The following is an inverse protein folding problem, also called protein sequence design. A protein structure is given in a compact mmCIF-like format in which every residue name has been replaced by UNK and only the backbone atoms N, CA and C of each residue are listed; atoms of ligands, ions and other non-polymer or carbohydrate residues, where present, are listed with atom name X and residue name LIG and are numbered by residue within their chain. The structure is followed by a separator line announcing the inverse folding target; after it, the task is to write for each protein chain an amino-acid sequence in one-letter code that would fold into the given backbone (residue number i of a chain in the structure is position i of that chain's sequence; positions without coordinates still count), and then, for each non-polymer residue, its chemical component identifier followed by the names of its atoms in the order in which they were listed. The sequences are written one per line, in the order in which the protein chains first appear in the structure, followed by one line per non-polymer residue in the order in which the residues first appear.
data_IF_674153275024
#
_entry.id   IF_674153275024
#
_cell.length_a   1.000
_cell.length_b   1.000
_cell.length_c   1.000
_cell.angle_alpha   90.00
_cell.angle_beta   90.00
_cell.angle_gamma   90.00
#
_symmetry.space_group_name_H-M   'P 1'
#
loop_
_entity.id
_entity.type
_entity.pdbx_description
1 polymer ?
#
# COMPACT_ATOMS: atom_id res chain seq x y z
N UNK A 1 25.38 18.29 -21.46
CA UNK A 1 25.10 17.71 -20.12
C UNK A 1 23.45 16.83 -19.86
N UNK A 2 24.17 15.93 -20.17
CA UNK A 2 23.84 14.46 -18.99
C UNK A 2 23.49 15.24 -17.36
N UNK A 3 22.40 14.15 -17.47
CA UNK A 3 21.03 14.17 -16.44
C UNK A 3 22.04 14.00 -15.19
N UNK A 4 21.22 14.47 -13.99
CA UNK A 4 21.04 14.38 -12.55
C UNK A 4 19.81 13.85 -12.12
N UNK A 5 20.08 12.27 -11.97
CA UNK A 5 19.57 11.44 -11.37
C UNK A 5 19.20 12.16 -9.82
N UNK A 6 18.63 12.57 -9.06
CA UNK A 6 18.08 12.91 -7.72
C UNK A 6 18.24 11.82 -7.07
N UNK A 7 19.07 11.40 -6.35
CA UNK A 7 18.99 9.77 -5.08
C UNK A 7 18.31 10.33 -4.08
N UNK A 8 17.27 9.72 -4.09
CA UNK A 8 15.76 10.22 -2.60
C UNK A 8 15.80 8.88 -1.84
N UNK A 9 16.62 8.47 -1.52
CA UNK A 9 16.50 7.02 -0.68
C UNK A 9 15.51 6.69 0.27
N UNK A 10 14.99 5.43 0.45
CA UNK A 10 14.10 4.94 1.23
C UNK A 10 13.41 3.95 0.42
N UNK A 11 14.00 2.67 -0.39
CA UNK A 11 13.54 1.94 -1.01
C UNK A 11 13.86 1.08 -0.23
N UNK A 12 12.49 -0.32 -0.22
CA UNK A 12 11.95 -1.46 0.12
C UNK A 12 13.26 -2.22 -0.65
N UNK A 13 13.47 -3.09 -0.44
CA UNK A 13 14.35 -4.15 -1.08
C UNK A 13 12.85 -5.01 -2.32
N UNK A 14 14.02 -5.05 -3.72
CA UNK A 14 13.52 -5.31 -4.47
C UNK A 14 12.70 -6.85 -4.15
N UNK A 15 12.56 -7.61 -5.24
CA UNK A 15 11.61 -9.25 -4.46
C UNK A 15 13.86 -10.31 -5.08
N UNK A 16 14.30 -9.68 -6.12
CA UNK A 16 15.63 -9.72 -6.48
C UNK A 16 16.15 -9.98 -5.04
N UNK A 17 16.58 -8.92 -4.19
CA UNK A 17 16.91 -8.75 -2.82
C UNK A 17 16.39 -9.65 -1.63
N UNK A 18 15.13 -9.74 -1.83
CA UNK A 18 14.21 -10.51 -0.74
C UNK A 18 14.92 -12.09 -1.06
N UNK A 19 14.49 -12.38 -2.39
CA UNK A 19 14.81 -13.81 -3.11
C UNK A 19 16.57 -14.41 -2.22
N UNK A 20 17.34 -13.57 -2.97
CA UNK A 20 18.70 -13.56 -2.51
C UNK A 20 19.70 -13.73 -0.67
N UNK A 21 18.24 -13.10 -0.02
CA UNK A 21 18.68 -13.23 1.09
C UNK A 21 18.03 -14.27 2.13
N UNK A 22 17.13 -15.00 1.79
CA UNK A 22 16.36 -16.29 1.95
C UNK A 22 17.60 -17.38 2.12
N UNK A 23 17.40 -18.30 3.19
CA UNK A 23 17.94 -19.82 3.03
C UNK A 23 17.85 -20.35 1.57
N UNK A 24 18.33 -21.63 1.71
CA UNK A 24 18.25 -22.27 -0.06
C UNK A 24 16.83 -23.04 1.02
N UNK A 25 16.26 -23.60 1.81
CA UNK A 25 15.42 -23.93 2.35
C UNK A 25 13.90 -23.60 2.45
N UNK A 26 13.96 -22.43 2.83
CA UNK A 26 12.79 -21.00 2.28
C UNK A 26 12.60 -20.81 0.71
N UNK A 27 13.61 -20.93 -0.14
CA UNK A 27 13.89 -20.87 -1.78
C UNK A 27 13.22 -21.86 -2.11
N UNK A 28 13.70 -23.31 -1.42
CA UNK A 28 13.05 -24.40 -2.48
C UNK A 28 11.60 -24.40 -1.74
N UNK A 29 10.93 -24.24 -0.81
CA UNK A 29 9.51 -23.75 -0.46
C UNK A 29 8.74 -23.16 -1.24
N UNK A 30 9.49 -21.98 -1.80
CA UNK A 30 8.52 -20.86 -2.46
C UNK A 30 8.98 -21.87 -3.71
N UNK A 31 9.84 -22.32 -4.24
CA UNK A 31 10.15 -22.78 -5.78
C UNK A 31 9.05 -24.21 -5.53
N UNK A 32 8.44 -24.75 -4.48
CA UNK A 32 7.40 -25.88 -4.84
C UNK A 32 6.08 -25.22 -4.68
N UNK A 33 5.55 -24.46 -4.68
CA UNK A 33 4.81 -23.78 -5.48
C UNK A 33 4.17 -23.57 -6.32
N UNK A 34 5.48 -23.33 -7.47
CA UNK A 34 5.39 -23.25 -8.99
C UNK A 34 5.53 -24.82 -9.23
N UNK A 35 5.52 -26.20 -8.65
CA UNK A 35 5.45 -27.28 -9.13
C UNK A 35 4.74 -27.77 -10.01
N UNK A 36 4.36 -29.12 -10.81
CA UNK A 36 3.43 -29.10 -11.39
C UNK A 36 1.85 -29.61 -10.40
N UNK A 37 2.66 -30.77 -9.67
CA UNK A 37 1.51 -30.98 -9.05
C UNK A 37 0.70 -30.30 -7.97
N UNK A 38 1.90 -29.08 -7.50
CA UNK A 38 1.01 -27.92 -6.65
C UNK A 38 0.37 -27.00 -6.68
N UNK A 39 -1.12 -27.29 -5.84
CA UNK A 39 -2.08 -26.76 -5.87
C UNK A 39 -2.16 -25.49 -5.18
N UNK A 40 -1.43 -25.15 -4.36
CA UNK A 40 -0.85 -24.22 -3.11
C UNK A 40 -1.02 -22.82 -3.58
N UNK A 41 -0.94 -22.53 -5.12
CA UNK A 41 -1.20 -21.19 -5.60
C UNK A 41 -2.78 -20.91 -5.67
N UNK A 42 -3.49 -21.97 -6.11
CA UNK A 42 -5.02 -21.87 -6.93
C UNK A 42 -5.77 -20.80 -5.14
N UNK A 43 -5.30 -21.15 -4.47
CA UNK A 43 -5.96 -20.45 -3.14
C UNK A 43 -4.58 -19.48 -2.05
N UNK A 44 -5.45 -18.16 -1.64
CA UNK A 44 -4.37 -17.44 -0.93
C UNK A 44 -3.84 -18.44 0.36
N UNK A 45 -2.70 -17.95 0.79
CA UNK A 45 -2.22 -18.78 1.96
C UNK A 45 -3.10 -18.70 3.16
N UNK A 46 -3.22 -19.21 4.00
CA UNK A 46 -3.93 -19.16 5.37
C UNK A 46 -3.48 -18.33 6.45
N UNK A 47 -4.08 -17.27 6.98
CA UNK A 47 -3.61 -16.21 8.02
C UNK A 47 -2.18 -15.83 7.66
N UNK A 48 -2.26 -15.54 5.89
CA UNK A 48 -1.28 -14.53 5.45
C UNK A 48 -2.02 -13.10 5.63
N UNK A 49 -1.11 -11.96 5.73
CA UNK A 49 -1.36 -10.55 5.75
C UNK A 49 -2.59 -10.22 4.49
N UNK A 50 -3.86 -9.53 5.03
CA UNK A 50 -4.77 -9.29 3.70
C UNK A 50 -4.21 -8.83 2.46
N UNK A 51 -4.94 -9.58 1.29
CA UNK A 51 -4.67 -8.44 0.53
C UNK A 51 -5.03 -7.20 0.16
N UNK A 52 -5.57 -6.81 1.19
CA UNK A 52 -6.06 -5.05 1.34
C UNK A 52 -6.34 -5.07 2.58
N UNK A 53 -4.96 -4.88 3.19
CA UNK A 53 -5.16 -3.96 4.59
C UNK A 53 -5.81 -3.29 4.48
N UNK A 54 -6.39 -2.66 5.53
CA UNK A 54 -6.90 -1.31 6.03
C UNK A 54 -5.73 -0.12 6.17
N UNK A 55 -6.60 0.54 4.79
CA UNK A 55 -5.42 1.84 4.85
C UNK A 55 -6.05 3.13 4.39
N UNK A 56 -5.54 4.12 5.12
CA UNK A 56 -6.09 5.31 5.12
C UNK A 56 -7.24 5.80 3.50
N UNK A 57 -8.52 6.33 3.58
CA UNK A 57 -8.70 6.93 2.46
C UNK A 57 -7.67 7.52 1.25
N UNK A 58 -7.85 7.47 0.67
CA UNK A 58 -6.86 7.95 -0.25
C UNK A 58 -5.32 7.21 -0.62
N UNK A 59 -5.12 6.50 -0.02
CA UNK A 59 -4.02 5.12 -0.08
C UNK A 59 -4.39 3.99 -0.69
N UNK A 60 -3.64 3.42 -1.87
CA UNK A 60 -3.59 2.48 -2.36
C UNK A 60 -2.98 1.50 -2.35
N UNK A 61 -3.50 -0.25 -2.52
CA UNK A 61 -2.31 -1.17 -2.41
C UNK A 61 -2.39 -1.94 -3.62
N UNK A 62 -0.99 -2.02 -4.03
CA UNK A 62 -1.24 -2.64 -5.50
C UNK A 62 -0.42 -3.45 -5.53
N UNK A 63 -0.31 -4.20 -6.81
CA UNK A 63 0.85 -5.18 -6.80
C UNK A 63 2.06 -4.38 -7.67
N UNK A 64 3.49 -4.61 -6.99
CA UNK A 64 4.61 -3.97 -7.68
C UNK A 64 5.10 -4.98 -8.83
N UNK A 65 4.43 -4.76 -9.96
CA UNK A 65 5.07 -5.30 -11.28
C UNK A 65 6.37 -5.43 -11.47
N UNK A 66 7.49 -4.68 -10.28
CA UNK A 66 8.78 -5.09 -10.19
C UNK A 66 8.87 -6.42 -9.70
N UNK A 67 8.53 -6.89 -8.91
CA UNK A 67 8.40 -7.29 -7.73
C UNK A 67 8.01 -9.00 -8.57
N UNK A 68 7.01 -8.49 -9.41
CA UNK A 68 6.38 -9.46 -9.81
C UNK A 68 7.06 -9.79 -11.16
N UNK A 69 7.45 -8.99 -11.67
CA UNK A 69 8.54 -9.50 -12.85
C UNK A 69 10.02 -10.44 -12.22
N UNK A 70 10.53 -9.31 -11.17
CA UNK A 70 11.77 -10.31 -10.26
C UNK A 70 11.33 -11.61 -9.86
N UNK A 71 9.93 -12.14 -9.27
CA UNK A 71 9.76 -13.27 -9.24
C UNK A 71 9.48 -14.36 -10.36
N UNK A 72 9.17 -13.78 -11.48
CA UNK A 72 9.12 -14.57 -12.56
C UNK A 72 10.77 -14.99 -13.06
N UNK A 73 11.72 -14.10 -12.73
CA UNK A 73 12.66 -14.36 -13.21
C UNK A 73 13.58 -15.27 -12.29
N UNK A 74 13.35 -14.96 -10.64
CA UNK A 74 13.99 -15.92 -9.53
C UNK A 74 13.51 -17.09 -9.48
N UNK A 75 11.82 -17.02 -9.03
CA UNK A 75 11.74 -18.48 -9.12
C UNK A 75 11.60 -19.66 -10.10
N UNK A 76 12.25 -20.58 -9.93
CA UNK A 76 12.19 -21.91 -11.37
C UNK A 76 10.46 -21.96 -11.47
N UNK A 77 10.08 -22.10 -12.34
CA UNK A 77 8.89 -22.74 -12.96
C UNK A 77 7.94 -22.12 -12.69
N UNK A 78 8.33 -20.68 -11.95
CA UNK A 78 6.57 -19.80 -11.85
C UNK A 78 6.38 -19.22 -12.97
N UNK A 79 7.28 -18.94 -13.88
CA UNK A 79 6.61 -18.28 -15.67
C UNK A 79 5.38 -19.60 -15.66
N UNK A 80 5.75 -20.94 -15.87
CA UNK A 80 5.28 -21.83 -16.50
C UNK A 80 3.85 -21.93 -15.56
N UNK A 81 3.94 -22.00 -14.52
CA UNK A 81 2.74 -22.10 -13.41
C UNK A 81 1.59 -20.87 -13.61
N UNK A 82 2.60 -19.59 -14.25
CA UNK A 82 1.44 -18.13 -14.59
C UNK A 82 0.83 -18.43 -15.94
N UNK A 83 1.31 -19.12 -16.89
CA UNK A 83 1.01 -19.45 -18.21
C UNK A 83 -0.47 -20.62 -17.88
N UNK A 84 0.07 -21.97 -16.74
CA UNK A 84 -1.00 -22.95 -17.08
C UNK A 84 -2.22 -22.10 -15.77
N UNK A 85 -2.17 -21.29 -14.76
CA UNK A 85 -3.33 -20.63 -14.22
C UNK A 85 -4.53 -19.84 -14.41
N UNK A 86 -3.37 -18.92 -15.51
CA UNK A 86 -4.34 -17.44 -15.92
C UNK A 86 -4.58 -18.38 -17.67
N UNK A 87 -5.48 -17.38 -17.69
CA UNK A 87 -6.68 -17.37 -17.47
C UNK A 87 -7.26 -18.49 -16.89
N UNK A 88 -7.09 -19.36 -16.78
CA UNK A 88 -7.92 -20.84 -16.91
C UNK A 88 -8.88 -21.12 -15.22
N UNK A 89 -7.89 -20.70 -14.43
CA UNK A 89 -8.33 -20.50 -13.10
C UNK A 89 -7.78 -19.43 -12.01
N UNK A 90 -7.22 -18.72 -12.34
CA UNK A 90 -7.03 -17.47 -11.40
C UNK A 90 -7.17 -16.09 -12.62
N UNK A 91 -7.83 -15.09 -12.69
CA UNK A 91 -7.28 -13.49 -13.05
C UNK A 91 -5.59 -13.28 -12.45
N UNK A 92 -5.18 -12.39 -13.10
CA UNK A 92 -4.13 -11.83 -12.88
C UNK A 92 -3.28 -11.57 -11.56
N UNK A 93 -4.50 -10.45 -11.24
CA UNK A 93 -4.14 -10.20 -9.74
C UNK A 93 -4.50 -11.00 -8.68
N UNK A 94 -5.09 -12.19 -8.77
CA UNK A 94 -5.75 -13.47 -7.69
C UNK A 94 -4.47 -14.12 -8.16
N UNK A 95 -3.62 -14.34 -9.18
CA UNK A 95 -2.23 -15.39 -8.99
C UNK A 95 -1.37 -14.25 -7.99
N UNK A 96 -1.11 -13.36 -8.52
CA UNK A 96 -0.33 -12.89 -7.89
C UNK A 96 -0.57 -12.63 -6.15
N UNK A 97 -1.60 -11.90 -5.52
CA UNK A 97 -2.21 -11.89 -4.31
C UNK A 97 -1.78 -13.83 -3.64
N UNK A 98 -2.29 -14.62 -4.38
CA UNK A 98 -1.89 -16.07 -3.79
C UNK A 98 -0.23 -16.30 -3.86
N UNK A 99 0.55 -16.14 -4.81
CA UNK A 99 1.79 -16.04 -4.97
C UNK A 99 2.38 -15.46 -3.65
N UNK A 100 1.98 -14.29 -3.43
CA UNK A 100 2.75 -13.15 -3.02
C UNK A 100 2.29 -13.50 -1.38
N UNK A 101 0.88 -14.06 -1.09
CA UNK A 101 0.50 -14.04 0.32
C UNK A 101 1.59 -15.56 0.77
N UNK A 102 1.71 -16.81 -0.22
CA UNK A 102 3.09 -17.91 0.43
C UNK A 102 3.89 -16.89 0.97
N UNK A 103 4.61 -16.26 0.08
CA UNK A 103 6.09 -16.09 0.14
C UNK A 103 5.93 -14.68 1.31
N UNK A 104 5.22 -14.14 1.66
CA UNK A 104 5.13 -13.36 2.91
C UNK A 104 5.13 -14.06 4.49
N UNK A 105 4.63 -15.49 4.32
CA UNK A 105 4.35 -16.32 5.38
C UNK A 105 6.11 -17.10 5.99
N UNK A 106 6.77 -17.02 4.17
CA UNK A 106 7.64 -17.89 4.12
C UNK A 106 8.88 -16.78 4.91
N UNK A 107 8.51 -15.52 4.39
CA UNK A 107 8.97 -14.14 4.60
C UNK A 107 8.98 -14.06 6.08
N UNK A 108 7.90 -14.20 6.89
CA UNK A 108 7.27 -13.79 7.73
C UNK A 108 8.42 -14.38 8.91
N UNK A 109 8.31 -15.98 8.94
CA UNK A 109 9.19 -16.91 9.57
C UNK A 109 10.77 -16.83 9.75
N UNK A 110 10.89 -16.21 8.60
CA UNK A 110 12.47 -16.23 8.73
C UNK A 110 12.97 -14.75 8.79
N UNK A 111 12.20 -14.00 8.02
CA UNK A 111 12.95 -12.59 8.16
C UNK A 111 12.18 -11.74 8.53
N UNK A 112 11.47 -11.38 9.35
CA UNK A 112 9.91 -10.58 9.75
C UNK A 112 10.34 -8.91 9.01
N UNK A 113 11.35 -8.57 9.98
CA UNK A 113 12.25 -7.00 8.98
C UNK A 113 11.86 -6.89 7.95
N UNK A 114 11.76 -7.58 6.44
CA UNK A 114 11.63 -7.39 5.29
C UNK A 114 9.94 -7.53 5.14
N UNK A 115 9.10 -7.67 5.92
CA UNK A 115 7.85 -7.64 5.91
C UNK A 115 7.49 -5.60 6.26
N UNK A 116 8.49 -5.25 6.78
CA UNK A 116 8.17 -3.39 7.47
C UNK A 116 7.79 -2.35 6.42
N UNK A 117 6.42 -2.48 6.67
CA UNK A 117 5.80 -1.32 5.97
C UNK A 117 6.44 -0.03 5.70
N UNK A 118 7.37 0.44 6.23
CA UNK A 118 7.95 1.95 7.02
C UNK A 118 8.58 1.84 5.61
N UNK A 119 8.96 1.01 4.95
CA UNK A 119 9.74 1.01 3.45
C UNK A 119 9.20 1.08 2.35
N UNK A 120 7.65 1.08 2.09
CA UNK A 120 7.27 0.54 1.30
C UNK A 120 5.67 1.69 0.51
N UNK A 121 5.86 2.71 1.05
CA UNK A 121 5.00 3.48 0.41
C UNK A 121 5.94 4.30 -0.84
N UNK A 122 5.19 3.86 -2.03
CA UNK A 122 5.55 4.33 -3.50
C UNK A 122 4.79 5.69 -3.97
N UNK A 123 5.50 6.35 -4.61
CA UNK A 123 4.39 6.79 -4.98
C UNK A 123 4.31 6.88 -6.71
N UNK A 124 3.28 6.63 -7.35
CA UNK A 124 2.89 5.85 -8.69
C UNK A 124 2.21 6.57 -9.91
N UNK A 125 2.67 7.50 -10.65
CA UNK A 125 1.71 8.07 -11.64
C UNK A 125 0.75 7.41 -12.26
N UNK A 126 0.83 6.04 -12.59
CA UNK A 126 0.33 5.34 -13.44
C UNK A 126 -0.44 4.12 -12.96
N UNK A 127 -1.59 4.25 -12.63
CA UNK A 127 -2.99 3.28 -12.87
C UNK A 127 -4.30 3.90 -12.29
N UNK A 128 -5.43 3.47 -12.87
CA UNK A 128 -6.88 3.82 -12.44
C UNK A 128 -6.98 4.62 -11.32
N UNK A 129 -7.52 5.67 -11.08
CA UNK A 129 -7.58 6.33 -9.90
C UNK A 129 -9.12 5.51 -9.45
N UNK A 130 -8.98 4.97 -8.46
CA UNK A 130 -9.98 4.63 -7.49
C UNK A 130 -9.75 5.49 -6.11
N UNK A 131 -10.45 6.81 -6.43
CA UNK A 131 -10.25 8.12 -5.44
C UNK A 131 -11.37 8.38 -4.58
N UNK A 132 -11.27 7.65 -3.40
CA UNK A 132 -11.61 7.56 -2.40
C UNK A 132 -11.84 8.00 -1.27
N UNK A 133 -11.24 9.21 -1.50
CA UNK A 133 -11.28 10.38 -1.06
C UNK A 133 -12.40 11.19 -1.21
N UNK A 134 -12.93 11.33 -2.83
CA UNK A 134 -13.72 12.38 -3.58
C UNK A 134 -15.16 11.85 -2.69
N UNK A 135 -15.14 10.28 -2.91
CA UNK A 135 -16.45 9.39 -2.61
C UNK A 135 -16.38 9.59 -0.69
N UNK A 136 -15.17 9.63 -0.09
CA UNK A 136 -15.85 9.51 1.72
C UNK A 136 -15.79 11.40 1.67
N UNK A 137 -15.24 12.30 1.47
CA UNK A 137 -15.65 13.92 1.56
C UNK A 137 -17.34 14.30 1.09
N UNK A 138 -17.82 13.50 -0.23
CA UNK A 138 -19.29 13.36 -0.27
C UNK A 138 -19.59 12.85 0.74
N UNK A 139 -19.65 11.76 1.24
CA UNK A 139 -20.85 11.20 2.52
C UNK A 139 -20.49 11.60 3.62
N UNK A 140 -19.34 12.84 3.82
CA UNK A 140 -19.14 13.53 5.32
C UNK A 140 -20.11 14.46 5.05
N UNK A 141 -20.66 14.85 6.67
CA UNK A 141 -21.78 16.00 6.83
C UNK A 141 -21.18 17.37 7.21
N UNK A 142 -21.68 18.53 7.39
CA UNK A 142 -21.20 19.63 7.78
C UNK A 142 -20.25 19.73 8.39
N UNK A 143 -20.48 19.12 9.74
CA UNK A 143 -19.88 18.81 10.89
C UNK A 143 -18.43 18.13 10.77
N UNK A 144 -18.22 17.38 9.82
CA UNK A 144 -17.32 16.38 9.81
C UNK A 144 -16.03 16.92 9.02
N UNK A 145 -16.78 17.58 7.65
CA UNK A 145 -16.33 18.53 6.95
C UNK A 145 -15.34 19.57 7.32
N UNK A 146 -16.18 20.47 8.38
CA UNK A 146 -15.30 21.31 9.23
C UNK A 146 -14.23 21.02 10.17
N UNK A 147 -14.66 19.47 10.84
CA UNK A 147 -13.27 19.03 11.58
C UNK A 147 -11.69 18.91 10.21
N UNK A 148 -11.96 18.21 8.94
CA UNK A 148 -11.25 17.89 7.85
C UNK A 148 -10.73 19.52 7.66
N UNK A 149 -11.54 20.62 7.38
CA UNK A 149 -10.75 22.05 6.87
C UNK A 149 -10.26 22.46 8.37
N UNK A 150 -10.63 22.00 9.22
CA UNK A 150 -8.89 22.89 10.63
C UNK A 150 -7.91 21.48 10.62
N UNK A 151 -8.07 21.16 9.77
CA UNK A 151 -6.36 20.41 9.65
C UNK A 151 -5.81 20.95 8.96
N UNK A 152 -6.00 21.86 7.96
CA UNK A 152 -5.88 22.95 7.07
C UNK A 152 -5.55 24.61 7.93
N UNK A 153 -5.97 24.80 8.89
CA UNK A 153 -6.02 25.88 9.35
C UNK A 153 -4.56 25.93 9.66
N UNK A 154 -4.36 27.72 9.53
CA UNK A 154 -2.98 28.09 9.62
C UNK A 154 -2.00 27.51 10.79
N UNK A 155 -2.34 27.82 11.92
CA UNK A 155 -2.34 27.31 12.93
C UNK A 155 -2.42 26.01 13.54
N UNK A 156 -2.92 24.75 12.84
CA UNK A 156 -2.85 23.69 13.14
C UNK A 156 -1.72 22.50 13.22
N UNK A 157 -1.16 22.10 14.47
CA UNK A 157 0.11 21.14 14.04
C UNK A 157 0.12 20.07 13.70
N UNK A 158 -1.85 19.96 13.51
CA UNK A 158 -2.38 18.43 13.64
C UNK A 158 -1.72 17.64 12.55
N UNK A 159 -1.14 18.08 11.20
CA UNK A 159 -0.59 17.12 9.94
C UNK A 159 0.60 17.02 10.17
N UNK A 160 1.39 17.25 11.52
CA UNK A 160 2.54 17.00 11.40
C UNK A 160 3.19 15.35 12.02
N UNK A 161 1.84 14.85 12.71
CA UNK A 161 1.75 13.50 12.74
C UNK A 161 0.63 12.61 12.54
N UNK A 162 0.89 11.56 12.35
CA UNK A 162 -0.96 10.78 12.33
C UNK A 162 -1.63 10.54 13.49
N UNK A 163 -3.11 10.80 13.35
CA UNK A 163 -4.11 10.86 14.79
C UNK A 163 -4.03 9.12 15.29
N UNK A 164 -3.75 9.18 16.52
CA UNK A 164 -3.86 7.93 17.38
C UNK A 164 -4.38 6.64 17.19
N UNK A 165 -6.01 6.90 16.37
CA UNK A 165 -6.81 6.18 16.59
C UNK A 165 -6.96 5.94 14.75
N UNK A 166 -5.54 6.53 14.04
CA UNK A 166 -5.72 5.93 12.52
C UNK A 166 -5.28 4.29 12.79
N UNK A 167 -6.08 3.66 11.79
CA UNK A 167 -5.05 2.61 11.03
C UNK A 167 -3.87 2.92 10.62
N UNK A 168 -3.03 1.80 11.32
CA UNK A 168 -1.33 1.74 10.75
C UNK A 168 -1.10 2.39 9.65
N UNK A 169 -0.49 4.01 9.91
CA UNK A 169 -0.19 4.33 8.65
C UNK A 169 0.72 3.80 7.63
N UNK A 170 1.40 2.65 7.66
CA UNK A 170 1.92 1.95 6.43
C UNK A 170 1.53 0.34 7.32
N UNK A 171 0.18 -0.68 7.27
CA UNK A 171 -0.13 -1.54 7.51
C UNK A 171 0.65 -2.79 6.88
N UNK A 172 0.88 -3.81 7.26
CA UNK A 172 2.03 -5.06 6.84
C UNK A 172 1.13 -5.56 5.47
N UNK A 173 2.00 -5.32 4.49
CA UNK A 173 1.65 -5.23 3.34
C UNK A 173 2.45 -6.63 2.93
N UNK A 174 2.33 -7.82 2.01
CA UNK A 174 2.36 -8.45 1.46
C UNK A 174 3.70 -8.11 0.32
N UNK A 175 4.89 -9.69 0.61
CA UNK A 175 5.81 -9.07 -0.31
C UNK A 175 5.40 -8.59 -2.18
N UNK A 176 5.72 -8.26 -2.34
CA UNK A 176 5.63 -7.54 -4.06
C UNK A 176 4.35 -6.96 -3.75
N UNK A 177 3.62 -6.15 -2.68
CA UNK A 177 2.94 -5.29 -2.97
C UNK A 177 3.03 -3.87 -2.42
N UNK A 178 3.07 -2.64 -2.81
CA UNK A 178 3.26 -1.55 -2.58
C UNK A 178 2.34 -0.71 -1.91
N UNK A 179 2.32 -0.34 -1.16
CA UNK A 179 1.01 0.87 -0.58
C UNK A 179 1.46 2.68 -1.56
N UNK A 180 0.23 3.05 -2.01
CA UNK A 180 0.59 4.62 -2.83
C UNK A 180 -0.20 5.46 -1.79
N UNK A 181 -0.16 6.46 -2.50
CA UNK A 181 -1.45 7.96 -2.26
C UNK A 181 -1.78 7.99 -4.06
N UNK A 182 -3.22 7.90 -3.52
CA UNK A 182 -3.63 8.35 -5.27
C UNK A 182 -3.61 9.53 -5.57
N UNK A 183 -2.70 9.75 -6.48
CA UNK A 183 -2.61 11.16 -6.96
C UNK A 183 -4.01 12.20 -7.61
N UNK A 184 -5.12 11.49 -8.08
CA UNK A 184 -5.95 11.73 -7.86
C UNK A 184 -6.97 12.47 -6.80
N UNK A 185 -6.66 11.37 -5.83
CA UNK A 185 -7.50 11.70 -4.32
C UNK A 185 -6.70 12.88 -3.88
N UNK A 186 -5.03 13.09 -3.69
CA UNK A 186 -4.19 13.93 -3.31
C UNK A 186 -4.91 15.43 -4.11
N UNK A 187 -4.91 15.38 -5.71
CA UNK A 187 -5.53 16.20 -6.06
C UNK A 187 -6.74 16.92 -5.86
N UNK A 188 -7.83 16.03 -5.51
CA UNK A 188 -9.47 16.87 -4.76
C UNK A 188 -9.40 16.85 -3.68
N UNK A 189 -8.66 16.36 -2.70
CA UNK A 189 -7.96 16.93 -1.18
C UNK A 189 -7.88 18.13 -1.74
N UNK A 190 -7.06 18.74 -2.40
CA UNK A 190 -6.36 20.25 -2.85
C UNK A 190 -7.52 20.78 -3.20
N UNK A 191 -8.54 20.73 -4.04
CA UNK A 191 -9.39 21.54 -4.70
C UNK A 191 -10.23 21.82 -3.60
N UNK A 192 -10.76 20.46 -2.55
CA UNK A 192 -12.22 20.26 -1.79
C UNK A 192 -11.62 20.94 -0.55
N UNK A 193 -10.68 20.71 -0.25
CA UNK A 193 -9.92 21.11 1.25
C UNK A 193 -9.73 22.17 2.03
N UNK A 194 -10.45 23.73 1.61
CA UNK A 194 -9.98 24.85 1.79
C UNK A 194 -9.13 25.04 2.66
N UNK A 195 -7.77 25.70 2.29
CA UNK A 195 -6.58 26.16 2.63
C UNK A 195 -5.25 24.94 2.78
N UNK A 196 -5.64 23.68 2.11
CA UNK A 196 -4.81 22.84 2.34
C UNK A 196 -3.67 22.90 1.51
N UNK A 197 -3.87 23.40 0.32
CA UNK A 197 -2.61 23.73 -0.97
C UNK A 197 -1.54 24.74 0.35
N UNK A 198 -2.42 25.79 0.71
CA UNK A 198 -1.49 26.58 1.66
C UNK A 198 -0.51 26.15 2.74
N UNK A 199 -1.44 25.08 3.22
CA UNK A 199 -0.88 24.06 4.29
C UNK A 199 0.38 23.28 4.29
N UNK A 200 -0.07 22.34 2.51
CA UNK A 200 0.78 21.47 2.18
C UNK A 200 2.27 22.30 1.57
N UNK A 201 2.08 23.74 1.19
CA UNK A 201 3.21 24.78 0.77
C UNK A 201 4.34 24.90 2.04
N UNK A 202 3.56 25.30 3.27
CA UNK A 202 4.05 25.67 4.29
C UNK A 202 4.46 24.54 4.95
N UNK A 203 4.07 22.90 5.08
CA UNK A 203 4.63 21.75 5.49
C UNK A 203 5.96 20.86 4.72
N UNK A 204 5.58 20.97 3.46
CA UNK A 204 6.41 20.32 2.71
C UNK A 204 7.14 21.23 1.49
N UNK A 205 8.96 21.07 1.57
CA UNK A 205 9.62 19.80 2.56
C UNK A 205 10.21 20.31 3.54
N UNK A 206 9.07 21.24 4.26
CA UNK A 206 10.83 21.38 5.30
C UNK A 206 10.28 21.42 6.72
N UNK A 207 9.41 20.86 7.16
CA UNK A 207 8.50 20.21 8.22
C UNK A 207 8.20 18.51 8.33
N UNK A 208 7.76 18.02 6.75
CA UNK A 208 7.24 16.83 6.56
C UNK A 208 8.16 16.56 4.92
N UNK A 209 7.94 15.52 4.75
CA UNK A 209 8.27 14.95 3.19
C UNK A 209 6.10 14.58 2.39
N UNK A 210 6.38 14.63 1.13
CA UNK A 210 5.24 14.64 0.83
C UNK A 210 4.60 13.73 1.13
N UNK A 211 5.77 12.65 0.87
CA UNK A 211 4.38 11.33 1.46
C UNK A 211 4.18 11.15 2.60
N UNK A 212 5.04 11.88 4.15
CA UNK A 212 4.12 11.79 5.33
C UNK A 212 2.91 12.86 5.47
N UNK A 213 2.92 14.09 4.81
CA UNK A 213 1.96 14.98 4.58
C UNK A 213 0.94 14.27 4.28
N UNK A 214 0.90 13.79 3.08
CA UNK A 214 -0.39 13.14 2.64
C UNK A 214 -1.09 11.75 3.42
N UNK A 215 0.08 10.78 4.09
CA UNK A 215 -0.22 9.33 4.95
C UNK A 215 -1.10 10.11 5.99
N UNK A 216 -0.78 11.11 6.36
CA UNK A 216 -1.23 12.08 7.94
C UNK A 216 -2.73 12.55 7.72
N UNK A 217 -2.54 13.54 6.55
CA UNK A 217 -3.92 14.22 6.14
C UNK A 217 -5.06 12.78 5.84
N UNK A 218 -4.39 11.21 5.19
CA UNK A 218 -5.64 10.98 4.79
C UNK A 218 -5.64 10.00 6.46
N UNK A 219 -5.18 9.78 7.10
CA UNK A 219 -5.28 9.25 8.24
C UNK A 219 -6.31 9.97 9.04
N UNK A 220 -5.95 11.18 9.22
CA UNK A 220 -7.12 12.38 9.72
C UNK A 220 -8.41 12.48 9.10
N UNK A 221 -8.52 12.43 7.85
CA UNK A 221 -9.52 11.59 7.21
C UNK A 221 -10.64 10.21 7.45
N UNK A 222 -9.80 9.70 7.28
CA UNK A 222 -10.20 8.25 7.84
C UNK A 222 -10.75 8.36 9.01
N UNK A 223 -9.79 8.78 9.99
CA UNK A 223 -10.48 8.60 11.40
C UNK A 223 -11.96 9.32 11.72
N UNK A 224 -12.34 10.85 10.87
CA UNK A 224 -13.48 11.63 11.08
C UNK A 224 -14.49 10.88 10.24
N UNK A 225 -14.12 10.07 8.85
CA UNK A 225 -15.13 9.19 8.30
C UNK A 225 -15.80 8.02 9.20
N UNK A 226 -14.88 7.44 9.70
CA UNK A 226 -15.16 6.64 10.61
C UNK A 226 -15.92 6.81 11.95
N UNK A 227 -15.99 8.38 12.63
CA UNK A 227 -16.49 8.56 13.53
C UNK A 227 -18.11 9.27 13.15
N UNK A 228 -18.10 9.24 11.50
CA UNK A 228 -19.08 10.31 11.20
C UNK A 228 -19.61 9.23 10.89
N UNK A 229 -19.79 7.86 10.50
CA UNK A 229 -20.62 6.88 10.07
C UNK A 229 -21.91 6.60 11.27
N UNK A 230 -22.95 5.96 10.71
CA UNK A 230 -23.91 5.91 11.75
C UNK A 230 -23.55 4.04 12.08
N UNK A 231 -23.34 4.14 13.49
CA UNK A 231 -23.67 2.75 14.67
C UNK A 231 -24.40 1.89 13.72
N UNK A 232 -24.04 0.91 12.90
CA UNK A 232 -24.70 -0.18 12.63
C UNK A 232 -25.16 -0.86 13.99
N UNK A 233 -26.21 -1.03 14.44
CA UNK A 233 -26.54 -1.69 15.65
C UNK A 233 -25.90 -3.39 15.51
N UNK A 234 -25.16 -3.54 16.09
CA UNK A 234 -24.75 -5.59 15.79
C UNK A 234 -25.83 -6.34 16.46
N UNK A 235 -26.61 -6.66 15.30
CA UNK A 235 -27.62 -8.00 15.40
C UNK A 235 -27.11 -8.92 15.38
#
# INVERSE_FOLDING_TARGET
AMGAAHPGGGGGPSFEEVWNSLSAESRDAITALATRESTDLETRAASAPPARPDVPIGVVVRLDRAAARGALACVPRLQRKHYELIPKVLTEMDFWDHFFSHVSKIVEHEKPELLNPELGLRASADASPTNSFTSAWASLDTSSKELVRALAARDSEALLSPPPAAPAAAPRVPVGTELFIDAAAAMDALKSVENLQKKHDMLVPKKLGEKEFWVNFFSHVTVIAAAAAPETPSS
#
